data_IF_086402943973
#
_entry.id   IF_086402943973
#
_cell.length_a   1.000
_cell.length_b   1.000
_cell.length_c   1.000
_cell.angle_alpha   90.00
_cell.angle_beta   90.00
_cell.angle_gamma   90.00
#
_symmetry.space_group_name_H-M   'P 1'
#
loop_
_entity.id
_entity.type
_entity.pdbx_description
1 polymer ?
#
# COMPACT_ATOMS: atom_id res chain seq x y z
N UNK A 1 17.28 5.76 -0.13
CA UNK A 1 16.78 6.37 0.40
C UNK A 1 15.88 7.34 0.11
N UNK A 2 15.91 7.64 -0.87
CA UNK A 2 15.10 8.75 -1.93
C UNK A 2 13.60 7.98 -1.97
N UNK A 3 13.33 6.84 -2.47
CA UNK A 3 12.32 6.18 -2.60
C UNK A 3 11.84 6.34 -1.13
N UNK A 4 12.35 5.46 -0.22
CA UNK A 4 11.49 5.53 1.12
C UNK A 4 10.96 6.56 1.51
N UNK A 5 11.73 7.86 1.57
CA UNK A 5 11.40 8.92 1.46
C UNK A 5 9.83 9.62 1.05
N UNK A 6 10.29 9.27 -0.64
CA UNK A 6 8.99 9.52 -1.09
C UNK A 6 7.88 9.09 -1.05
N UNK A 7 7.92 7.59 0.11
CA UNK A 7 7.12 7.20 0.44
C UNK A 7 6.65 7.35 1.83
N UNK A 8 7.10 7.85 2.20
CA UNK A 8 6.65 8.49 3.78
C UNK A 8 5.97 9.88 3.18
N UNK A 9 6.33 10.83 2.64
CA UNK A 9 5.82 12.25 2.26
C UNK A 9 4.47 11.98 1.55
N UNK A 10 4.71 10.88 0.76
CA UNK A 10 3.22 10.04 -0.26
C UNK A 10 2.43 10.34 0.55
N UNK A 11 2.34 9.06 1.60
CA UNK A 11 1.43 8.62 2.55
C UNK A 11 0.89 9.95 3.80
N UNK A 12 1.91 10.54 4.01
CA UNK A 12 1.98 11.82 5.10
C UNK A 12 0.73 12.90 4.17
N UNK A 13 1.35 12.55 3.09
CA UNK A 13 0.13 13.95 1.84
C UNK A 13 -0.88 13.03 1.76
N UNK A 14 -1.22 11.93 1.56
CA UNK A 14 -2.35 10.78 1.65
C UNK A 14 -3.58 11.04 2.74
N UNK A 15 -2.64 10.83 4.02
CA UNK A 15 -3.35 11.45 5.06
C UNK A 15 -3.69 12.60 5.56
N UNK A 16 -3.35 13.63 5.70
CA UNK A 16 -3.12 14.82 5.56
C UNK A 16 -4.62 14.97 4.29
N UNK A 17 -4.76 14.78 3.05
CA UNK A 17 -5.69 15.00 2.26
C UNK A 17 -7.22 14.16 2.51
N UNK A 18 -7.17 12.85 3.94
CA UNK A 18 -8.31 12.40 4.58
C UNK A 18 -8.74 12.68 5.27
N UNK A 19 -7.80 13.98 5.54
CA UNK A 19 -8.29 14.29 7.40
C UNK A 19 -8.78 15.25 7.30
N UNK A 20 -8.19 16.01 5.78
CA UNK A 20 -8.73 17.94 6.13
C UNK A 20 -10.08 17.94 4.92
N UNK A 21 -10.81 18.29 5.83
CA UNK A 21 -12.38 18.89 5.57
C UNK A 21 -12.50 19.04 3.79
N UNK A 22 -11.24 19.46 3.14
CA UNK A 22 -11.49 20.33 2.01
C UNK A 22 -12.06 19.63 1.02
N UNK A 23 -12.58 18.30 0.83
CA UNK A 23 -13.39 17.48 0.07
C UNK A 23 -13.78 17.00 1.09
N UNK A 24 -15.40 17.48 0.96
CA UNK A 24 -16.47 16.88 1.44
C UNK A 24 -17.28 15.89 1.18
N UNK A 25 -17.00 15.77 -0.28
CA UNK A 25 -17.91 14.21 -0.82
C UNK A 25 -16.94 12.70 -0.35
N UNK A 26 -16.12 12.77 -0.48
CA UNK A 26 -15.40 11.47 0.65
C UNK A 26 -15.47 11.57 2.08
N UNK A 27 -16.54 11.15 2.67
CA UNK A 27 -16.78 10.89 3.49
C UNK A 27 -15.62 10.29 4.77
N UNK A 28 -15.09 10.68 5.79
CA UNK A 28 -13.72 10.07 6.52
C UNK A 28 -13.78 8.09 6.17
N UNK A 29 -13.84 7.95 5.19
CA UNK A 29 -13.61 6.56 5.20
C UNK A 29 -12.15 5.93 6.48
N UNK A 30 -12.78 5.49 7.48
CA UNK A 30 -11.61 5.38 8.62
C UNK A 30 -11.16 4.18 7.81
N UNK A 31 -11.08 2.94 7.20
CA UNK A 31 -10.80 2.21 6.55
C UNK A 31 -9.63 2.79 5.51
N UNK A 32 -10.23 3.29 5.34
CA UNK A 32 -9.02 4.09 3.73
C UNK A 32 -7.63 4.80 4.94
N UNK A 33 -7.94 5.63 5.80
CA UNK A 33 -7.42 6.58 6.76
C UNK A 33 -6.26 5.48 7.64
N UNK A 34 -6.62 4.37 8.00
CA UNK A 34 -6.20 3.33 8.17
C UNK A 34 -5.03 2.48 7.78
N UNK A 35 -5.40 1.99 6.46
CA UNK A 35 -4.51 1.61 5.49
C UNK A 35 -3.87 2.65 4.97
N UNK A 36 -3.39 3.63 4.93
CA UNK A 36 -2.94 4.76 4.76
C UNK A 36 -1.56 5.47 5.82
N UNK A 37 -2.65 4.89 6.98
CA UNK A 37 -1.59 5.35 8.19
C UNK A 37 -0.62 3.64 8.31
N UNK A 38 -1.26 2.65 7.91
CA UNK A 38 -0.66 1.53 8.14
C UNK A 38 0.82 1.73 7.33
N UNK A 39 0.40 1.84 5.98
CA UNK A 39 1.51 2.62 4.40
C UNK A 39 2.53 3.30 5.31
N UNK A 40 1.96 4.40 6.24
CA UNK A 40 3.08 5.45 6.56
C UNK A 40 3.92 4.60 8.03
N UNK A 41 3.62 4.06 8.57
CA UNK A 41 4.34 3.45 10.11
C UNK A 41 5.16 2.21 8.41
N UNK A 42 4.48 1.27 8.03
CA UNK A 42 5.73 0.81 6.74
C UNK A 42 6.86 1.62 6.01
N UNK A 43 6.48 2.58 5.95
CA UNK A 43 7.58 3.77 4.82
C UNK A 43 8.70 3.73 6.40
N UNK A 44 8.68 4.28 7.55
CA UNK A 44 9.62 4.32 8.58
C UNK A 44 10.35 3.13 8.70
N UNK A 45 9.74 2.00 8.59
CA UNK A 45 10.50 0.92 8.58
C UNK A 45 11.63 0.40 7.68
N UNK A 46 10.80 1.27 6.61
CA UNK A 46 11.89 0.86 4.93
C UNK A 46 12.96 1.92 5.62
N UNK A 47 12.65 2.72 5.95
CA UNK A 47 13.63 3.84 6.06
C UNK A 47 14.93 3.39 6.97
N UNK A 48 14.84 2.17 8.02
CA UNK A 48 15.70 2.26 8.99
C UNK A 48 16.69 1.33 8.44
N UNK A 49 16.57 0.87 7.01
CA UNK A 49 17.51 -0.20 6.31
C UNK A 49 18.81 0.77 5.90
N UNK A 50 18.67 1.88 5.10
CA UNK A 50 19.66 3.07 5.13
C UNK A 50 20.42 3.57 6.00
N UNK A 51 19.70 4.15 7.24
CA UNK A 51 19.90 4.53 8.35
C UNK A 51 20.90 3.54 8.89
N UNK A 52 20.72 2.66 9.33
CA UNK A 52 21.91 1.55 9.64
C UNK A 52 23.20 0.80 9.00
N UNK A 53 22.89 0.87 7.84
CA UNK A 53 23.79 1.32 6.56
C UNK A 53 24.90 2.45 7.00
N UNK A 54 24.47 3.73 7.07
CA UNK A 54 25.09 4.94 7.15
C UNK A 54 26.06 4.59 9.02
N UNK A 55 25.20 4.12 9.57
CA UNK A 55 25.24 4.29 11.40
C UNK A 55 26.71 3.39 11.49
N UNK A 56 26.50 2.25 10.99
CA UNK A 56 27.37 1.65 11.49
C UNK A 56 28.02 0.49 9.71
N UNK A 57 29.01 1.10 9.25
CA UNK A 57 29.29 0.98 8.03
C UNK A 57 30.16 -0.99 8.85
N UNK A 58 30.46 -1.02 9.72
CA UNK A 58 31.52 -2.36 10.26
C UNK A 58 30.43 -3.32 10.45
N UNK A 59 29.27 -3.39 10.88
CA UNK A 59 28.27 -4.34 11.51
C UNK A 59 27.34 -4.49 10.40
N UNK A 60 26.79 -3.19 9.62
CA UNK A 60 25.93 -3.55 8.52
C UNK A 60 26.57 -4.52 7.58
N UNK A 61 26.00 -5.72 7.22
CA UNK A 61 26.55 -6.22 6.13
C UNK A 61 26.21 -5.04 4.96
N UNK A 62 27.23 -4.41 4.40
CA UNK A 62 27.31 -3.30 3.63
C UNK A 62 26.12 -3.44 2.15
N UNK A 63 26.21 -4.50 2.28
CA UNK A 63 24.91 -4.91 1.17
C UNK A 63 23.68 -5.75 1.29
N UNK A 64 22.79 -5.77 2.59
CA UNK A 64 22.00 -6.33 3.13
C UNK A 64 21.44 -5.16 3.86
N UNK A 65 21.52 -4.29 4.46
CA UNK A 65 20.72 -3.39 5.74
C UNK A 65 20.02 -4.29 6.92
N UNK A 66 19.11 -3.80 7.61
CA UNK A 66 18.11 -4.81 8.59
C UNK A 66 16.99 -5.37 7.49
N UNK A 67 17.55 -7.19 7.35
CA UNK A 67 16.12 -7.50 6.69
C UNK A 67 15.19 -7.30 7.20
N UNK A 68 14.87 -7.83 8.54
CA UNK A 68 13.69 -7.98 9.07
C UNK A 68 12.79 -6.82 8.88
N UNK A 69 13.07 -5.60 9.10
CA UNK A 69 12.72 -4.26 9.27
C UNK A 69 11.82 -3.93 7.92
N UNK A 70 12.62 -4.46 6.72
CA UNK A 70 12.12 -4.45 5.66
C UNK A 70 11.38 -5.53 5.46
N UNK A 71 11.32 -6.53 5.96
CA UNK A 71 10.25 -7.47 5.36
C UNK A 71 8.62 -7.34 6.81
N UNK A 72 9.08 -6.79 7.66
CA UNK A 72 8.12 -5.85 8.43
C UNK A 72 7.25 -4.90 7.83
N UNK A 73 8.29 -3.96 7.24
CA UNK A 73 7.80 -2.88 6.41
C UNK A 73 6.67 -3.62 4.90
N UNK A 74 6.91 -4.68 4.28
CA UNK A 74 6.62 -5.30 3.05
C UNK A 74 5.14 -5.50 3.51
N UNK A 75 4.97 -6.22 5.25
CA UNK A 75 3.96 -7.19 5.57
C UNK A 75 2.75 -5.94 6.13
N UNK A 76 3.21 -4.45 6.71
CA UNK A 76 2.80 -3.80 6.76
C UNK A 76 2.28 -3.12 5.42
N UNK A 77 2.67 -2.52 4.48
CA UNK A 77 2.79 -2.15 3.70
C UNK A 77 1.24 -2.85 2.82
N UNK A 78 1.60 -4.62 2.16
CA UNK A 78 0.82 -5.52 1.67
C UNK A 78 -0.52 -5.17 3.06
N UNK A 79 -0.51 -5.37 4.05
CA UNK A 79 -1.55 -5.15 5.10
C UNK A 79 -2.82 -3.78 4.99
N UNK A 80 -2.13 -3.07 4.05
CA UNK A 80 -2.35 -1.36 3.98
C UNK A 80 -3.04 -1.42 2.65
N UNK A 81 -2.55 -2.20 1.43
CA UNK A 81 -3.17 -2.62 0.39
C UNK A 81 -4.44 -3.34 0.22
N UNK A 82 -4.17 -4.37 1.49
CA UNK A 82 -5.51 -5.32 1.15
C UNK A 82 -6.75 -4.13 1.72
N UNK A 83 -6.77 -3.30 2.88
CA UNK A 83 -7.70 -3.00 3.35
C UNK A 83 -8.49 -2.07 2.72
N UNK A 84 -7.40 -1.53 1.86
CA UNK A 84 -7.65 -0.49 0.42
C UNK A 84 -8.49 -1.13 -0.77
N UNK A 85 -8.13 -2.27 -1.28
CA UNK A 85 -8.81 -3.34 -2.18
C UNK A 85 -10.11 -3.75 -1.36
N UNK A 86 -9.89 -4.17 -0.13
CA UNK A 86 -11.20 -4.72 0.16
C UNK A 86 -12.42 -3.32 0.68
N UNK A 87 -11.36 -2.00 0.96
CA UNK A 87 -12.21 -1.22 1.12
C UNK A 87 -13.30 -0.44 -0.30
N UNK A 88 -12.90 -0.58 -1.38
CA UNK A 88 -12.83 -0.16 -2.60
C UNK A 88 -13.87 -1.13 -3.24
N UNK A 89 -13.97 -2.52 -2.97
CA UNK A 89 -15.08 -3.51 -3.27
C UNK A 89 -16.02 -3.44 -2.31
N UNK A 90 -16.28 -3.10 -1.33
CA UNK A 90 -17.12 -3.02 -0.16
C UNK A 90 -17.88 -2.31 0.19
N UNK A 91 -17.17 -0.96 -0.81
CA UNK A 91 -18.12 -0.22 -1.10
C UNK A 91 -18.60 0.33 -2.34
N UNK A 92 -18.78 -0.63 -3.19
CA UNK A 92 -19.37 -0.77 -4.54
C UNK A 92 -18.45 0.28 -5.84
N UNK A 93 -16.90 0.31 -5.43
CA UNK A 93 -16.46 1.16 -6.22
C UNK A 93 -16.34 0.41 -7.92
N UNK A 94 -16.63 -0.86 -7.57
CA UNK A 94 -16.22 -1.71 -9.01
C UNK A 94 -17.13 -1.64 -9.72
N UNK A 95 -17.47 -1.19 -10.93
CA UNK A 95 -18.85 -1.14 -11.65
C UNK A 95 -18.03 -2.27 -12.64
N UNK A 96 -18.69 -3.30 -12.32
CA UNK A 96 -18.48 -4.77 -13.29
C UNK A 96 -19.59 -4.59 -14.78
N UNK A 97 -20.39 -3.84 -14.20
CA UNK A 97 -21.06 -3.71 -16.48
C UNK A 97 -20.35 -3.38 -17.23
N UNK A 98 -19.10 -2.32 -16.76
CA UNK A 98 -18.52 -1.38 -17.54
C UNK A 98 -17.24 -1.82 -17.24
N UNK A 99 -16.27 -2.69 -16.98
CA UNK A 99 -14.99 -2.78 -16.43
C UNK A 99 -14.18 -1.83 -16.83
N UNK A 100 -13.76 -1.41 -17.82
CA UNK A 100 -12.97 -0.48 -18.49
C UNK A 100 -13.68 1.08 -18.01
N UNK A 101 -14.65 1.40 -17.71
CA UNK A 101 -15.18 2.81 -17.13
C UNK A 101 -14.08 3.81 -16.26
N UNK A 102 -13.67 4.51 -16.61
CA UNK A 102 -12.78 5.58 -15.85
C UNK A 102 -12.87 5.63 -14.26
N UNK A 103 -14.20 5.64 -14.38
CA UNK A 103 -14.18 5.61 -12.64
C UNK A 103 -14.02 4.02 -11.86
N UNK A 104 -13.52 3.18 -12.51
CA UNK A 104 -12.81 1.87 -12.06
C UNK A 104 -11.39 2.09 -11.98
N UNK A 105 -10.71 2.63 -12.75
CA UNK A 105 -9.05 2.93 -12.69
C UNK A 105 -8.17 2.97 -11.73
N UNK A 106 -9.18 3.78 -10.40
CA UNK A 106 -8.56 3.40 -8.92
C UNK A 106 -8.81 2.15 -8.31
N UNK A 107 -9.30 1.24 -8.66
CA UNK A 107 -9.44 0.00 -8.00
C UNK A 107 -8.60 -0.98 -8.85
N UNK A 108 -8.65 -0.71 -10.25
CA UNK A 108 -7.83 -1.45 -11.12
C UNK A 108 -5.99 -1.12 -10.03
N UNK A 109 -5.71 -0.08 -10.60
CA UNK A 109 -4.44 0.57 -9.74
C UNK A 109 -4.18 -0.47 -9.01
N UNK A 110 -5.22 -0.06 -7.47
CA UNK A 110 -5.09 -1.11 -6.20
C UNK A 110 -4.55 -2.59 -6.19
N UNK A 111 -5.36 -3.06 -7.07
CA UNK A 111 -5.44 -4.31 -7.75
C UNK A 111 -3.36 -5.02 -8.09
N UNK A 112 -3.47 -3.53 -9.05
CA UNK A 112 -1.90 -3.70 -9.64
C UNK A 112 -1.14 -3.86 -8.36
N UNK A 113 -1.31 -2.89 -7.43
CA UNK A 113 -0.36 -2.61 -5.98
C UNK A 113 -0.32 -3.72 -4.78
N UNK A 114 -2.15 -4.51 -5.20
CA UNK A 114 -2.00 -6.05 -4.23
C UNK A 114 -1.23 -6.56 -5.03
N UNK A 115 -1.20 -6.92 -6.23
CA UNK A 115 -0.57 -8.21 -6.79
C UNK A 115 1.00 -7.89 -7.11
N UNK A 116 1.88 -6.49 -6.75
CA UNK A 116 3.42 -5.80 -6.53
C UNK A 116 3.71 -6.27 -5.09
N UNK A 117 2.66 -6.27 -4.28
CA UNK A 117 3.10 -6.18 -3.19
C UNK A 117 3.19 -7.94 -2.62
N UNK A 118 2.05 -8.80 -3.16
CA UNK A 118 2.39 -10.34 -2.70
C UNK A 118 3.81 -10.88 -3.40
N UNK A 119 4.11 -10.60 -4.43
CA UNK A 119 5.80 -11.06 -5.04
C UNK A 119 6.50 -10.23 -4.61
N UNK A 120 6.32 -9.09 -3.71
CA UNK A 120 7.59 -8.37 -2.59
C UNK A 120 7.28 -9.39 -1.10
N UNK A 121 6.22 -9.40 -0.69
CA UNK A 121 6.22 -10.40 0.45
C UNK A 121 6.80 -11.83 -0.03
N UNK A 122 6.33 -12.65 -1.09
CA UNK A 122 7.17 -13.93 -0.96
C UNK A 122 8.53 -13.66 -1.09
N UNK A 123 8.78 -12.67 -2.07
CA UNK A 123 10.27 -12.29 -2.20
C UNK A 123 11.31 -11.80 -0.99
N UNK A 124 10.83 -10.99 -0.07
CA UNK A 124 11.31 -10.55 1.04
C UNK A 124 11.52 -11.46 2.19
N UNK A 125 10.54 -12.36 2.04
CA UNK A 125 10.06 -13.54 3.37
C UNK A 125 10.84 -14.70 2.62
N UNK A 126 11.14 -14.99 1.43
CA UNK A 126 12.22 -15.95 1.39
C UNK A 126 13.57 -15.52 1.81
N UNK A 127 14.06 -14.13 1.26
CA UNK A 127 14.95 -13.71 1.52
C UNK A 127 15.29 -12.88 3.41
N UNK A 128 14.18 -12.41 4.26
CA UNK A 128 14.30 -12.73 5.84
C UNK A 128 15.02 -14.25 6.14
N UNK A 129 13.83 -15.06 5.72
CA UNK A 129 13.95 -16.88 6.28
C UNK A 129 15.24 -17.28 5.77
N UNK A 130 15.98 -16.57 5.26
CA UNK A 130 17.10 -17.14 4.28
C UNK A 130 18.34 -16.66 4.96
N UNK A 131 18.39 -15.65 5.40
CA UNK A 131 19.51 -14.86 5.90
C UNK A 131 20.40 -15.53 6.88
N UNK A 132 21.91 -15.99 7.25
CA UNK A 132 22.42 -17.07 7.89
C UNK A 132 22.49 -16.47 8.95
N UNK A 133 22.49 -17.10 10.34
CA UNK A 133 23.05 -16.49 11.95
C UNK A 133 24.52 -16.10 11.64
N UNK A 134 24.41 -14.85 11.02
CA UNK A 134 25.58 -13.88 10.97
C UNK A 134 27.36 -14.27 11.00
N UNK A 135 28.45 -13.55 10.82
CA UNK A 135 29.75 -13.79 9.94
C UNK A 135 30.59 -15.00 10.61
N UNK A 136 29.56 -15.51 11.79
CA UNK A 136 30.40 -16.49 12.51
C UNK A 136 29.28 -17.65 12.36
N UNK A 137 30.28 -18.36 11.67
CA UNK A 137 29.44 -19.75 11.82
C UNK A 137 29.36 -20.67 13.21
N UNK A 138 29.33 -19.87 13.97
CA UNK A 138 28.86 -20.11 15.21
C UNK A 138 27.44 -20.25 15.60
N UNK A 139 26.92 -21.58 15.05
CA UNK A 139 25.84 -22.43 15.57
C UNK A 139 24.68 -21.39 15.69
N UNK A 140 23.68 -21.63 14.79
CA UNK A 140 22.51 -21.27 15.31
C UNK A 140 22.00 -21.51 16.66
N UNK A 141 22.95 -22.61 16.99
CA UNK A 141 22.49 -23.45 18.52
C UNK A 141 21.95 -22.84 19.83
N UNK A 142 23.34 -21.87 19.91
CA UNK A 142 23.46 -21.19 20.91
C UNK A 142 22.29 -19.34 21.05
N UNK A 143 21.70 -19.41 20.31
CA UNK A 143 20.53 -18.22 20.04
C UNK A 143 20.68 -17.45 18.78
N UNK A 144 19.63 -17.86 18.23
CA UNK A 144 19.78 -16.96 16.69
C UNK A 144 20.11 -15.29 16.77
N UNK A 145 21.07 -15.21 16.51
CA UNK A 145 21.34 -13.26 16.20
C UNK A 145 19.55 -12.70 15.33
N UNK A 146 19.80 -11.73 15.39
CA UNK A 146 18.58 -10.91 15.29
C UNK A 146 18.14 -10.49 14.01
N UNK A 147 18.42 -11.32 13.21
CA UNK A 147 18.70 -11.07 11.34
C UNK A 147 18.17 -11.67 10.81
N UNK A 148 17.82 -12.84 11.03
CA UNK A 148 16.85 -14.22 10.65
C UNK A 148 16.75 -15.31 10.85
N UNK A 149 15.71 -16.70 10.87
CA UNK A 149 15.41 -17.65 11.52
C UNK A 149 16.36 -18.70 11.02
N UNK A 150 17.37 -17.98 9.80
CA UNK A 150 18.36 -19.05 9.36
C UNK A 150 18.30 -20.36 8.65
N UNK A 151 16.66 -20.32 7.86
CA UNK A 151 16.57 -21.94 7.22
C UNK A 151 18.03 -22.00 6.47
N UNK A 152 18.32 -23.79 6.60
CA UNK A 152 19.29 -24.33 5.92
C UNK A 152 18.80 -24.57 4.43
N UNK A 153 19.11 -24.39 3.35
CA UNK A 153 19.10 -24.61 2.41
C UNK A 153 20.06 -25.14 1.72
N UNK A 154 20.28 -26.58 1.03
CA UNK A 154 21.69 -26.95 0.31
C UNK A 154 22.06 -26.12 -0.99
N UNK A 155 23.18 -26.30 -1.60
CA UNK A 155 24.03 -24.90 -2.97
C UNK A 155 22.68 -25.20 -3.84
N UNK A 156 22.36 -25.76 -3.96
CA UNK A 156 21.70 -25.85 -5.19
C UNK A 156 20.27 -24.91 -4.97
N UNK A 157 19.44 -24.92 -4.17
CA UNK A 157 18.77 -24.04 -3.50
C UNK A 157 18.96 -22.58 -3.05
N UNK A 158 19.99 -22.70 -2.65
CA UNK A 158 20.81 -21.19 -2.84
C UNK A 158 20.41 -20.37 -3.68
N UNK A 159 21.30 -21.10 -4.83
CA UNK A 159 21.14 -20.41 -6.13
C UNK A 159 19.60 -19.88 -6.56
N UNK A 160 18.74 -21.11 -7.17
CA UNK A 160 17.70 -21.00 -7.47
C UNK A 160 16.63 -20.03 -6.18
N UNK A 161 16.77 -19.94 -5.06
CA UNK A 161 16.19 -18.83 -4.25
C UNK A 161 17.05 -17.36 -4.60
N UNK A 162 17.99 -17.40 -4.85
CA UNK A 162 18.41 -15.85 -4.59
C UNK A 162 17.88 -15.39 -6.43
N UNK A 163 17.46 -16.25 -7.15
CA UNK A 163 17.54 -15.95 -8.76
C UNK A 163 15.94 -15.47 -8.45
N UNK A 164 14.87 -16.19 -7.81
CA UNK A 164 13.69 -16.14 -7.12
C UNK A 164 13.43 -15.12 -6.79
N UNK A 165 14.15 -14.47 -5.35
CA UNK A 165 13.81 -13.27 -4.69
C UNK A 165 13.92 -12.37 -5.73
N UNK A 166 15.55 -12.47 -6.64
CA UNK A 166 15.83 -11.10 -7.69
C UNK A 166 14.51 -10.51 -8.66
N UNK A 167 14.22 -11.83 -9.26
CA UNK A 167 13.01 -11.87 -10.06
C UNK A 167 11.75 -11.09 -9.61
N UNK A 168 11.52 -11.75 -8.07
CA UNK A 168 9.98 -11.35 -7.65
C UNK A 168 10.05 -10.00 -7.11
N UNK A 169 11.17 -9.47 -6.65
CA UNK A 169 11.40 -7.80 -6.22
C UNK A 169 11.18 -7.22 -7.34
N UNK A 170 12.31 -7.23 -8.64
CA UNK A 170 11.89 -6.61 -9.85
C UNK A 170 10.66 -6.64 -10.39
N UNK A 171 10.26 -7.67 -10.60
CA UNK A 171 8.52 -7.91 -10.73
C UNK A 171 7.52 -6.93 -9.60
N UNK A 172 7.35 -7.26 -8.74
CA UNK A 172 6.88 -6.01 -7.42
C UNK A 172 7.03 -4.82 -7.65
N UNK A 173 8.60 -4.84 -7.63
CA UNK A 173 8.83 -3.11 -8.02
C UNK A 173 8.09 -2.57 -9.53
N UNK A 174 8.03 -3.32 -10.27
CA UNK A 174 7.91 -2.64 -11.48
C UNK A 174 5.77 -2.99 -11.70
N UNK A 175 5.14 -4.04 -11.28
CA UNK A 175 3.55 -3.79 -10.94
C UNK A 175 3.55 -2.24 -10.25
N UNK A 176 4.70 -2.11 -8.66
CA UNK A 176 4.41 -1.00 -8.51
C UNK A 176 4.45 0.46 -9.04
N UNK A 177 5.32 0.33 -9.82
CA UNK A 177 5.21 1.58 -10.79
C UNK A 177 4.36 1.57 -11.65
N UNK A 178 3.60 0.18 -12.40
CA UNK A 178 2.40 0.28 -13.17
C UNK A 178 1.13 0.70 -12.50
N UNK A 179 1.00 0.46 -11.08
CA UNK A 179 -0.17 1.29 -10.50
C UNK A 179 0.21 2.75 -10.10
N UNK A 180 0.90 2.98 -9.94
CA UNK A 180 1.50 4.33 -10.20
C UNK A 180 0.74 5.46 -11.61
N UNK A 181 1.25 4.72 -12.37
CA UNK A 181 1.35 5.10 -13.58
C UNK A 181 -0.24 4.78 -13.62
N UNK A 182 -1.30 4.26 -13.46
CA UNK A 182 -2.45 3.95 -13.61
C UNK A 182 -3.46 4.88 -12.71
N UNK A 183 -2.92 5.50 -11.48
CA UNK A 183 -3.35 6.55 -10.39
C UNK A 183 -2.89 7.60 -11.10
N UNK A 184 -1.46 7.98 -11.84
CA UNK A 184 -1.48 9.35 -12.20
C UNK A 184 -2.53 9.63 -13.30
N UNK A 185 -2.54 8.94 -14.19
CA UNK A 185 -3.16 9.26 -15.36
C UNK A 185 -4.73 9.04 -15.26
N UNK A 186 -5.47 8.33 -13.93
CA UNK A 186 -6.61 8.85 -13.25
C UNK A 186 -6.72 10.50 -12.74
N UNK A 187 -5.91 10.61 -11.76
CA UNK A 187 -5.64 12.07 -11.45
C UNK A 187 -5.91 12.60 -12.58
N UNK A 188 -4.84 13.25 -13.66
CA UNK A 188 -4.48 13.86 -14.70
C UNK A 188 -6.20 14.48 -15.74
N UNK A 189 -6.49 12.71 -16.36
CA UNK A 189 -7.12 12.78 -17.13
C UNK A 189 -8.71 13.23 -16.35
N UNK A 190 -9.00 12.83 -14.89
CA UNK A 190 -10.07 13.38 -14.33
C UNK A 190 -10.31 15.00 -14.09
N UNK A 191 -9.36 15.33 -14.33
CA UNK A 191 -9.37 16.87 -13.48
C UNK A 191 -9.43 17.69 -14.85
N UNK A 192 -9.78 16.88 -16.13
CA UNK A 192 -10.11 17.64 -17.17
C UNK A 192 -11.74 17.32 -17.35
N UNK A 193 -12.11 16.98 -16.73
CA UNK A 193 -13.96 16.48 -16.48
C UNK A 193 -14.76 17.81 -15.98
N UNK A 194 -15.07 18.28 -17.37
CA UNK A 194 -16.08 19.80 -16.70
C UNK A 194 -16.62 19.32 -15.26
N UNK A 195 -16.93 20.06 -14.26
CA UNK A 195 -18.19 19.53 -13.25
C UNK A 195 -19.60 19.75 -14.21
N UNK A 196 -19.84 18.58 -14.01
CA UNK A 196 -21.10 18.05 -14.51
C UNK A 196 -22.07 19.13 -13.80
N UNK A 197 -22.66 20.20 -14.12
CA UNK A 197 -23.76 21.42 -14.23
C UNK A 197 -24.38 20.83 -12.50
N UNK A 198 -24.31 20.75 -11.47
CA UNK A 198 -25.08 20.81 -10.93
C UNK A 198 -26.62 21.36 -10.50
N UNK A 199 -26.82 22.22 -12.16
CA UNK A 199 -27.79 23.17 -12.29
C UNK A 199 -29.20 21.65 -12.38
N UNK A 200 -29.11 21.01 -11.67
CA UNK A 200 -30.83 20.48 -12.25
C UNK A 200 -30.90 19.19 -10.86
N UNK A 201 -30.77 20.10 -9.11
CA UNK A 201 -31.60 20.04 -8.06
C UNK A 201 -32.21 21.61 -7.45
N UNK A 202 -33.22 22.21 -8.64
CA UNK A 202 -34.08 22.33 -8.26
C UNK A 202 -35.12 21.61 -8.57
N UNK A 203 -35.68 20.43 -8.09
CA UNK A 203 -37.20 20.72 -8.18
C UNK A 203 -37.48 21.25 -6.89
N UNK A 204 -38.28 21.98 -7.23
CA UNK A 204 -39.15 23.25 -6.22
C UNK A 204 -39.85 21.41 -5.57
N UNK A 205 -40.49 21.77 -3.93
CA UNK A 205 -40.89 20.85 -3.41
C UNK A 205 -41.94 21.55 -3.62
N UNK A 206 -42.78 21.23 -4.70
CA UNK A 206 -44.16 21.64 -4.43
C UNK A 206 -45.06 20.86 -3.74
N UNK A 207 -45.54 21.28 -2.63
CA UNK A 207 -46.62 21.97 -1.80
C UNK A 207 -47.61 20.40 -2.50
N UNK A 208 -47.26 19.49 -1.50
CA UNK A 208 -48.62 18.88 -0.72
C UNK A 208 -49.13 19.12 0.15
N UNK A 209 -49.70 20.64 0.44
CA UNK A 209 -50.50 20.87 1.47
C UNK A 209 -51.50 20.16 2.00
N UNK A 210 -50.92 19.03 2.47
CA UNK A 210 -52.22 18.25 3.39
C UNK A 210 -52.64 19.19 4.35
N UNK A 211 -53.87 19.13 3.93
CA UNK A 211 -55.02 20.27 4.63
C UNK A 211 -55.47 19.31 5.76
N UNK A 212 -55.12 19.32 6.77
CA UNK A 212 -55.47 18.93 7.89
C UNK A 212 -56.48 20.00 8.47
N UNK A 213 -57.91 19.13 8.13
CA UNK A 213 -59.32 19.47 8.92
C UNK A 213 -59.51 19.53 9.60
N UNK A 214 -59.53 20.48 11.07
CA UNK A 214 -60.12 20.32 12.21
C UNK A 214 -61.61 20.21 12.46
N UNK A 215 -62.01 19.03 13.10
CA UNK A 215 -63.38 19.55 13.77
C UNK A 215 -63.18 19.78 15.27
N UNK A 216 -63.17 20.50 15.05
CA UNK A 216 -64.57 21.41 16.59
C UNK A 216 -65.64 21.08 16.26
N UNK A 217 -66.57 21.84 17.12
CA UNK A 217 -66.25 21.47 18.80
C UNK A 217 -66.77 20.22 19.86
#
# INVERSE_FOLDING_TARGET
VLEAVGWFVGFALLIDWFVSYIFPVAGVNRRALAGATIKLIASVLFLLQPFIGLVNPKYGFPDYGVPWSNFAGILLFHTGNCLDAFGMVAEGMLDLSDPLAWSNWPVWGMWVYQAATWFLVIADGIFFMWIPCGPTKVSCKDGAGPWGPGLAFDDEHFVAAGDFVAAGQKTGASLLLVGSIIYTAWAQLGSNVPPKNEHTLSTPLNDEVVERSNPAP
#
